data_IF_550977868220
#
_entry.id   IF_550977868220
#
_cell.length_a   1.000
_cell.length_b   1.000
_cell.length_c   1.000
_cell.angle_alpha   90.00
_cell.angle_beta   90.00
_cell.angle_gamma   90.00
#
_symmetry.space_group_name_H-M   'P 1'
#
loop_
_entity.id
_entity.type
_entity.pdbx_description
1 polymer ?
#
# COMPACT_ATOMS: atom_id res chain seq x y z
N UNK A 1 -33.87 8.15 -20.69
CA UNK A 1 -32.02 8.63 -20.64
C UNK A 1 -31.40 7.40 -20.82
N UNK A 2 -30.60 7.05 -22.07
CA UNK A 2 -29.33 6.32 -21.82
C UNK A 2 -27.97 7.40 -21.40
N UNK A 3 -27.62 7.04 -19.84
CA UNK A 3 -26.62 7.44 -19.85
C UNK A 3 -25.20 7.09 -20.42
N UNK A 4 -24.42 7.72 -21.28
CA UNK A 4 -23.09 7.61 -21.38
C UNK A 4 -22.56 7.12 -20.43
N UNK A 5 -22.59 5.65 -21.21
CA UNK A 5 -21.35 4.93 -20.17
C UNK A 5 -20.01 5.07 -21.09
N UNK A 6 -19.17 5.44 -20.22
CA UNK A 6 -17.46 5.38 -20.63
C UNK A 6 -16.97 4.19 -19.75
N UNK A 7 -15.97 3.44 -20.55
CA UNK A 7 -15.36 2.89 -20.12
C UNK A 7 -13.77 2.82 -19.83
N UNK A 8 -13.16 3.15 -18.39
CA UNK A 8 -11.45 3.34 -18.61
C UNK A 8 -11.27 1.81 -18.47
N UNK A 9 -10.41 1.27 -19.42
CA UNK A 9 -9.74 0.11 -18.99
C UNK A 9 -8.54 -0.02 -18.38
N UNK A 10 -8.45 -0.25 -17.30
CA UNK A 10 -7.25 -0.40 -16.64
C UNK A 10 -7.22 -1.89 -16.01
N UNK A 11 -6.29 -2.18 -17.18
CA UNK A 11 -5.68 -3.74 -16.91
C UNK A 11 -5.29 -4.25 -15.35
N UNK A 12 -5.19 -4.81 -14.92
CA UNK A 12 -4.56 -5.15 -13.34
C UNK A 12 -5.06 -5.15 -12.24
N UNK A 13 -6.05 -3.96 -12.45
CA UNK A 13 -6.88 -3.52 -11.35
C UNK A 13 -7.45 -4.30 -9.86
N UNK A 14 -7.00 -4.11 -9.56
CA UNK A 14 -7.60 -5.27 -7.93
C UNK A 14 -8.68 -4.28 -7.08
N UNK A 15 -8.12 -3.12 -6.68
CA UNK A 15 -8.91 -2.04 -5.85
C UNK A 15 -9.08 -0.52 -6.47
N UNK A 16 -9.95 -0.25 -6.03
CA UNK A 16 -9.74 1.49 -5.97
C UNK A 16 -10.58 2.35 -4.90
N UNK A 17 -10.50 2.99 -5.18
CA UNK A 17 -11.23 4.23 -4.20
C UNK A 17 -11.07 5.76 -4.79
N UNK A 18 -12.16 6.83 -4.67
CA UNK A 18 -12.47 7.78 -5.20
C UNK A 18 -12.44 8.87 -4.53
N UNK A 19 -12.33 10.08 -5.20
CA UNK A 19 -12.77 11.26 -4.13
C UNK A 19 -13.05 12.60 -5.13
N UNK A 20 -14.32 13.16 -4.92
CA UNK A 20 -14.46 14.26 -6.44
C UNK A 20 -13.89 15.04 -5.14
N UNK A 21 -12.90 16.09 -6.40
CA UNK A 21 -12.60 17.43 -6.14
C UNK A 21 -13.46 18.84 -6.21
N UNK A 22 -14.61 18.75 -7.51
CA UNK A 22 -15.56 19.15 -7.19
C UNK A 22 -16.50 18.67 -8.41
N UNK A 23 -17.54 19.57 -9.14
CA UNK A 23 -18.44 19.04 -9.65
C UNK A 23 -18.72 18.34 -10.82
N UNK A 24 -17.09 18.31 -11.55
CA UNK A 24 -16.92 17.91 -12.75
C UNK A 24 -15.43 16.54 -12.87
N UNK A 25 -14.80 16.89 -11.84
CA UNK A 25 -13.81 16.65 -11.42
C UNK A 25 -13.16 15.09 -10.32
N UNK A 26 -12.92 13.96 -10.19
CA UNK A 26 -12.36 13.26 -9.59
C UNK A 26 -11.49 12.89 -9.86
N UNK A 27 -10.63 12.10 -8.95
CA UNK A 27 -9.69 11.67 -8.64
C UNK A 27 -9.96 9.84 -8.30
N UNK A 28 -9.16 9.24 -9.22
CA UNK A 28 -9.68 7.47 -9.01
C UNK A 28 -8.13 7.41 -8.72
N UNK A 29 -8.07 6.48 -7.20
CA UNK A 29 -6.76 5.93 -6.90
C UNK A 29 -7.21 4.06 -7.32
N UNK A 30 -5.86 3.70 -8.21
CA UNK A 30 -6.20 2.15 -8.20
C UNK A 30 -5.27 1.34 -7.74
N UNK A 31 -5.49 0.58 -7.17
CA UNK A 31 -4.22 -0.97 -6.71
C UNK A 31 -4.65 -1.92 -7.75
N UNK A 32 -3.29 -2.32 -8.10
CA UNK A 32 -2.86 -3.36 -9.41
C UNK A 32 -2.57 -4.85 -8.24
N UNK A 33 -2.51 -5.81 -9.70
CA UNK A 33 -2.12 -7.27 -9.29
C UNK A 33 -0.67 -7.09 -9.25
N UNK A 34 0.43 -6.24 -9.95
CA UNK A 34 1.80 -6.57 -10.18
C UNK A 34 2.04 -5.62 -8.87
N UNK A 35 1.52 -4.89 -8.01
CA UNK A 35 1.79 -4.26 -6.82
C UNK A 35 2.21 -2.60 -7.25
N UNK A 36 1.69 -2.49 -8.19
CA UNK A 36 1.79 -0.61 -8.46
C UNK A 36 0.24 0.02 -7.79
N UNK A 37 0.62 1.13 -8.06
CA UNK A 37 -1.02 1.95 -7.80
C UNK A 37 -1.09 2.99 -8.98
N UNK A 38 -1.42 3.71 -9.23
CA UNK A 38 -1.98 4.54 -9.65
C UNK A 38 -2.99 5.68 -9.77
N UNK A 39 -3.13 7.36 -9.87
CA UNK A 39 -3.87 8.16 -9.71
C UNK A 39 -4.69 8.37 -10.71
N UNK A 40 -5.49 8.31 -11.41
CA UNK A 40 -6.46 9.28 -12.37
C UNK A 40 -7.29 10.70 -11.98
N UNK A 41 -6.94 11.74 -12.60
CA UNK A 41 -7.92 12.47 -13.22
C UNK A 41 -9.26 11.69 -13.75
N UNK A 42 -10.11 12.57 -13.61
CA UNK A 42 -11.03 12.37 -14.50
C UNK A 42 -12.28 13.02 -14.30
N UNK A 43 -12.72 14.00 -16.05
CA UNK A 43 -14.10 13.73 -15.75
C UNK A 43 -15.36 13.57 -15.66
N UNK A 44 -16.08 13.97 -14.79
CA UNK A 44 -17.22 13.18 -14.27
C UNK A 44 -18.75 13.46 -15.53
N UNK A 45 -18.45 14.38 -15.94
CA UNK A 45 -19.01 14.88 -17.07
C UNK A 45 -19.01 14.52 -18.30
N UNK A 46 -17.70 13.69 -18.59
CA UNK A 46 -17.50 13.37 -19.34
C UNK A 46 -16.98 13.93 -20.94
N UNK A 47 -16.73 15.17 -20.68
CA UNK A 47 -15.92 15.80 -22.09
C UNK A 47 -14.73 15.93 -22.05
N UNK A 48 -13.70 15.18 -21.43
CA UNK A 48 -12.34 15.12 -21.38
C UNK A 48 -11.76 13.42 -21.29
N UNK A 49 -10.82 13.58 -21.65
CA UNK A 49 -10.15 11.77 -21.50
C UNK A 49 -9.89 11.65 -20.04
N UNK A 50 -10.00 10.62 -19.58
CA UNK A 50 -9.53 9.68 -18.37
C UNK A 50 -7.82 10.40 -18.30
N UNK A 51 -6.95 11.07 -17.04
CA UNK A 51 -5.60 11.22 -17.17
C UNK A 51 -4.88 10.83 -16.62
N UNK A 52 -4.23 9.40 -16.36
CA UNK A 52 -3.38 9.20 -15.58
C UNK A 52 -2.11 9.84 -15.20
N UNK A 53 -2.62 10.79 -13.61
CA UNK A 53 -1.84 12.04 -13.34
C UNK A 53 -0.26 11.01 -12.79
N UNK A 54 -0.14 9.54 -11.85
CA UNK A 54 1.06 9.08 -12.12
C UNK A 54 0.69 7.39 -12.24
N UNK A 55 1.79 6.75 -12.06
CA UNK A 55 2.34 5.52 -11.03
C UNK A 55 3.30 4.51 -11.04
N UNK A 56 3.47 4.05 -10.15
CA UNK A 56 4.57 3.93 -8.77
C UNK A 56 3.95 2.48 -8.05
N UNK A 57 5.65 1.94 -8.40
CA UNK A 57 5.72 0.66 -7.55
C UNK A 57 5.51 0.89 -5.84
N UNK A 58 4.48 0.56 -5.22
CA UNK A 58 4.28 0.74 -3.96
C UNK A 58 4.82 -0.38 -3.37
N UNK A 59 3.88 -1.88 -4.09
CA UNK A 59 4.22 -3.09 -3.19
C UNK A 59 4.92 -4.39 -4.24
N UNK A 60 5.65 -5.24 -3.71
CA UNK A 60 6.03 -5.93 -3.89
C UNK A 60 5.44 -7.91 -4.30
N UNK A 61 4.11 -6.99 -4.42
CA UNK A 61 3.02 -8.25 -4.66
C UNK A 61 1.45 -7.34 -4.94
N UNK A 62 0.63 -7.96 -4.73
CA UNK A 62 -0.83 -7.76 -5.58
C UNK A 62 -1.23 -6.71 -4.03
N UNK A 63 -1.57 -5.50 -4.97
CA UNK A 63 -2.51 -4.40 -3.92
C UNK A 63 -3.22 -5.18 -3.55
N UNK A 64 -4.46 -4.72 -2.28
CA UNK A 64 -5.35 -5.68 -2.28
C UNK A 64 -6.23 -4.82 -1.26
N UNK A 65 -5.78 -3.01 -1.02
CA UNK A 65 -6.52 -2.18 -0.29
C UNK A 65 -5.86 -0.89 -1.12
N UNK A 66 -7.16 -0.05 -0.98
CA UNK A 66 -6.48 1.67 -1.33
C UNK A 66 -7.01 2.54 -0.67
N UNK A 67 -6.85 3.48 -0.35
CA UNK A 67 -7.43 4.83 0.15
C UNK A 67 -7.04 6.42 0.17
N UNK A 68 -7.91 7.18 -0.45
CA UNK A 68 -7.36 9.26 -0.66
C UNK A 68 -8.09 9.10 0.46
N UNK A 69 -7.15 9.81 1.73
CA UNK A 69 -7.69 10.46 2.78
C UNK A 69 -7.11 11.48 3.13
N UNK A 70 -7.22 12.86 3.69
CA UNK A 70 -6.62 13.88 4.73
C UNK A 70 -5.49 14.46 4.17
N UNK A 71 -4.84 14.23 2.56
CA UNK A 71 -4.24 15.00 1.76
C UNK A 71 -2.74 13.38 2.09
N UNK A 72 -3.26 11.79 1.77
CA UNK A 72 -2.80 11.00 1.77
C UNK A 72 -3.53 10.13 0.85
N UNK A 73 -1.89 9.60 0.39
CA UNK A 73 -2.33 7.89 0.28
C UNK A 73 -1.76 6.51 0.68
N UNK A 74 -2.99 6.35 1.05
CA UNK A 74 -2.97 4.59 1.80
C UNK A 74 -3.07 3.84 1.34
N UNK A 75 -1.67 2.52 1.03
CA UNK A 75 -2.28 1.48 0.44
C UNK A 75 -1.75 -0.14 0.95
N UNK A 76 -2.50 -1.13 0.97
CA UNK A 76 -1.76 -2.45 1.80
C UNK A 76 -1.75 -3.65 0.72
N UNK A 77 -0.50 -4.11 0.85
CA UNK A 77 -0.24 -5.30 -0.14
C UNK A 77 0.35 -6.92 0.12
N UNK A 78 0.02 -7.65 -0.55
CA UNK A 78 0.32 -9.20 -0.26
C UNK A 78 2.01 -9.50 0.07
N UNK A 79 2.64 -8.44 -0.15
CA UNK A 79 4.06 -8.15 0.44
C UNK A 79 4.13 -8.10 1.71
N UNK A 80 3.05 -8.05 2.65
CA UNK A 80 2.73 -7.75 4.17
C UNK A 80 3.11 -6.43 4.61
N UNK A 81 3.29 -5.27 3.84
CA UNK A 81 3.01 -3.79 4.05
C UNK A 81 2.25 -3.24 3.91
N UNK A 82 2.20 -1.97 4.83
CA UNK A 82 1.04 -1.04 4.14
C UNK A 82 2.33 0.59 3.90
N UNK A 83 1.73 0.86 3.18
CA UNK A 83 2.52 2.37 2.34
C UNK A 83 1.66 3.86 2.53
N UNK A 84 1.86 4.41 3.64
CA UNK A 84 1.94 5.81 3.77
C UNK A 84 2.18 6.48 3.06
N UNK A 85 1.57 7.59 1.61
CA UNK A 85 2.28 7.99 1.04
C UNK A 85 1.50 9.68 1.74
N UNK A 86 2.44 10.63 1.93
CA UNK A 86 2.17 12.14 1.67
C UNK A 86 1.43 12.82 0.41
N UNK A 87 0.22 12.97 -0.02
CA UNK A 87 -0.43 13.52 -1.25
C UNK A 87 0.02 15.16 -1.03
N UNK A 88 0.81 15.28 -2.36
CA UNK A 88 0.79 16.88 -2.33
C UNK A 88 -0.35 17.89 -3.21
N UNK A 89 -0.24 19.00 -3.14
CA UNK A 89 -1.86 20.13 -3.85
C UNK A 89 -1.65 19.81 -5.37
N UNK A 90 -0.51 19.29 -5.79
CA UNK A 90 -0.02 18.90 -7.26
C UNK A 90 -0.70 17.69 -7.46
N UNK A 91 -1.03 16.67 -6.39
CA UNK A 91 -1.26 15.62 -7.03
C UNK A 91 -0.21 14.28 -6.70
N UNK A 92 0.69 14.58 -6.50
CA UNK A 92 2.14 14.24 -6.41
C UNK A 92 2.05 13.75 -4.84
N UNK A 93 3.14 12.41 -4.94
CA UNK A 93 2.71 11.80 -4.07
C UNK A 93 4.39 11.61 -3.28
N UNK A 94 4.91 12.02 -1.99
CA UNK A 94 5.86 11.89 -1.61
C UNK A 94 6.55 10.93 -0.95
N UNK A 95 8.18 10.53 -0.38
CA UNK A 95 8.83 8.99 -0.26
C UNK A 95 7.50 8.86 0.67
N UNK A 96 7.33 7.24 1.23
CA UNK A 96 6.19 6.82 1.57
C UNK A 96 6.61 6.10 3.17
N UNK A 97 5.70 6.30 4.14
CA UNK A 97 6.06 5.28 5.06
C UNK A 97 5.79 3.73 4.86
N UNK A 98 6.22 3.27 5.17
CA UNK A 98 6.53 1.83 5.01
C UNK A 98 5.96 1.14 6.27
N UNK A 99 4.86 0.23 6.26
CA UNK A 99 4.14 -0.41 7.86
C UNK A 99 4.42 -1.67 7.46
N UNK A 100 4.87 -2.73 8.37
CA UNK A 100 4.89 -4.11 8.22
C UNK A 100 3.95 -4.35 8.97
N UNK A 101 2.94 -5.41 8.53
CA UNK A 101 1.85 -5.70 9.02
C UNK A 101 2.39 -7.25 9.62
N UNK A 102 3.57 -7.23 10.43
CA UNK A 102 4.06 -8.40 11.30
C UNK A 102 3.55 -8.32 12.59
N UNK A 103 3.49 -9.43 13.29
CA UNK A 103 3.26 -9.44 14.63
C UNK A 103 4.41 -9.70 14.96
N UNK A 104 5.07 -8.84 16.19
CA UNK A 104 5.87 -8.57 16.84
C UNK A 104 5.56 -9.21 17.94
N UNK A 105 6.40 -10.43 18.37
CA UNK A 105 5.85 -10.52 19.85
C UNK A 105 7.59 -9.81 20.65
N UNK A 106 7.42 -8.51 20.78
CA UNK A 106 8.19 -7.93 22.08
C UNK A 106 8.11 -8.60 23.57
N UNK A 107 9.12 -9.06 23.70
CA UNK A 107 9.07 -9.75 25.44
C UNK A 107 8.57 -11.05 25.17
N UNK A 108 8.60 -12.20 24.02
CA UNK A 108 8.52 -13.25 24.68
C UNK A 108 9.01 -14.02 25.54
N UNK A 109 8.48 -14.60 27.14
CA UNK A 109 9.41 -15.20 27.96
C UNK A 109 8.41 -16.77 27.57
N UNK A 110 10.17 -17.45 27.28
CA UNK A 110 10.19 -18.83 27.24
C UNK A 110 10.59 -19.36 28.57
N UNK A 111 9.54 -20.09 29.30
CA UNK A 111 10.10 -20.97 30.58
C UNK A 111 10.10 -22.02 29.76
N UNK A 112 10.93 -22.87 31.22
CA UNK A 112 10.95 -24.36 30.23
C UNK A 112 12.14 -24.46 30.01
N UNK A 113 12.83 -23.85 29.22
CA UNK A 113 14.50 -23.90 28.81
C UNK A 113 15.75 -24.38 30.01
N UNK A 114 15.42 -25.68 30.26
CA UNK A 114 16.09 -26.08 31.46
C UNK A 114 17.67 -26.88 31.26
N UNK A 115 17.50 -27.38 29.82
CA UNK A 115 19.09 -27.65 29.70
C UNK A 115 19.71 -26.95 29.04
N UNK A 116 21.44 -27.55 29.06
CA UNK A 116 22.02 -26.15 28.33
C UNK A 116 22.43 -26.04 27.21
N UNK A 117 21.72 -27.37 26.19
CA UNK A 117 22.00 -27.19 24.91
C UNK A 117 20.99 -26.62 24.00
N UNK A 118 19.70 -26.68 25.07
CA UNK A 118 18.68 -25.65 24.96
C UNK A 118 18.40 -24.01 24.81
N UNK A 119 19.35 -23.44 25.34
CA UNK A 119 20.01 -22.72 26.41
C UNK A 119 20.52 -21.86 25.28
N UNK A 120 21.66 -22.47 24.60
CA UNK A 120 22.81 -22.56 23.71
C UNK A 120 22.00 -22.07 22.85
N UNK A 121 21.50 -23.11 22.14
CA UNK A 121 20.50 -22.93 20.74
C UNK A 121 19.68 -21.60 21.08
N UNK A 122 18.63 -21.52 21.79
CA UNK A 122 18.03 -20.38 22.17
C UNK A 122 18.69 -18.98 22.04
N UNK A 123 19.88 -18.66 22.61
CA UNK A 123 20.64 -17.76 22.85
C UNK A 123 21.43 -17.35 21.36
N UNK A 124 21.60 -18.10 20.32
CA UNK A 124 21.87 -18.13 19.09
C UNK A 124 20.84 -17.65 18.11
N UNK A 125 19.52 -18.38 18.28
CA UNK A 125 18.35 -18.14 17.61
C UNK A 125 17.90 -16.33 17.78
N UNK A 126 17.81 -15.86 19.04
CA UNK A 126 18.19 -14.56 19.82
C UNK A 126 19.00 -13.57 18.59
N UNK A 127 20.44 -14.07 18.65
CA UNK A 127 21.21 -13.30 17.78
C UNK A 127 20.87 -12.99 16.82
N UNK A 128 20.56 -14.24 16.07
CA UNK A 128 20.24 -14.22 14.20
C UNK A 128 19.09 -12.95 14.40
N UNK A 129 18.02 -13.19 15.08
CA UNK A 129 17.16 -12.50 15.37
C UNK A 129 17.16 -10.64 15.18
N UNK A 130 18.00 -10.52 16.02
CA UNK A 130 18.31 -8.95 16.38
C UNK A 130 18.96 -8.42 14.63
N UNK A 131 20.07 -9.60 14.70
CA UNK A 131 20.83 -9.48 13.37
C UNK A 131 19.88 -8.80 12.12
N UNK A 132 18.78 -9.39 11.89
CA UNK A 132 17.86 -9.15 10.89
C UNK A 132 17.49 -7.68 10.86
N UNK A 133 17.34 -7.30 12.03
CA UNK A 133 17.01 -5.96 12.12
C UNK A 133 17.03 -4.84 11.23
N UNK A 134 18.47 -5.08 11.13
CA UNK A 134 19.60 -3.47 10.66
C UNK A 134 19.45 -3.47 9.20
N UNK A 135 18.67 -4.96 8.16
CA UNK A 135 19.04 -4.94 7.44
C UNK A 135 17.46 -4.39 6.29
N UNK A 136 16.52 -4.70 6.73
CA UNK A 136 15.37 -4.15 6.79
C UNK A 136 14.56 -2.61 6.29
#
# INVERSE_FOLDING_TARGET
MRGQHRVLAVPSATCLDGRLLDQSEALLLLGHADGQLSLWSVDVDGESEPRRLWQIAAHAGSVSSVRLSGGFVLSGGFDRTMNLFPLMDDWNVGPPIKLHRTLRCAGLRIDGVEGAAERTLLADLVRRSATAEETA
#
